data_IF_119739960764
#
_entry.id   IF_119739960764
#
_cell.length_a   1.000
_cell.length_b   1.000
_cell.length_c   1.000
_cell.angle_alpha   90.00
_cell.angle_beta   90.00
_cell.angle_gamma   90.00
#
_symmetry.space_group_name_H-M   'P 1'
#
loop_
_entity.id
_entity.type
_entity.pdbx_description
1 polymer ?
#
# COMPACT_ATOMS: atom_id res chain seq x y z
N UNK A 1 -6.40 16.81 3.57
CA UNK A 1 -6.95 18.05 3.28
C UNK A 1 -8.39 17.20 3.59
N UNK A 2 -9.41 17.17 4.82
CA UNK A 2 -10.55 16.72 4.57
C UNK A 2 -11.97 17.04 4.05
N UNK A 3 -12.12 16.09 3.71
CA UNK A 3 -13.34 16.28 2.33
C UNK A 3 -14.95 17.43 3.42
N UNK A 4 -15.16 17.21 4.12
CA UNK A 4 -15.94 17.51 4.80
C UNK A 4 -16.22 18.74 5.20
N UNK A 5 -15.03 19.58 5.12
CA UNK A 5 -14.80 20.87 5.23
C UNK A 5 -15.76 22.11 4.19
N UNK A 6 -16.40 21.51 3.39
CA UNK A 6 -16.41 22.37 2.16
C UNK A 6 -18.09 22.62 2.51
N UNK A 7 -18.90 22.36 3.14
CA UNK A 7 -20.68 22.76 3.04
C UNK A 7 -20.83 23.66 4.51
N UNK A 8 -21.24 24.90 3.83
CA UNK A 8 -21.99 26.01 5.09
C UNK A 8 -21.05 26.31 5.54
N UNK A 9 -21.14 28.22 4.91
CA UNK A 9 -19.72 29.08 5.82
C UNK A 9 -20.04 29.98 4.40
N UNK A 10 -21.47 31.04 4.54
CA UNK A 10 -21.57 32.09 3.60
C UNK A 10 -20.56 33.29 4.53
N UNK A 11 -19.79 33.69 3.61
CA UNK A 11 -18.82 34.76 3.75
C UNK A 11 -17.49 34.67 3.15
N UNK A 12 -17.30 35.31 2.12
CA UNK A 12 -16.07 36.08 1.44
C UNK A 12 -14.44 35.69 2.61
N UNK A 13 -13.71 35.07 2.05
CA UNK A 13 -12.36 35.15 1.89
C UNK A 13 -11.67 33.89 1.00
N UNK A 14 -10.64 34.34 -0.16
CA UNK A 14 -9.60 33.70 -0.76
C UNK A 14 -10.61 32.96 -1.69
N UNK A 15 -10.33 32.57 -2.77
CA UNK A 15 -10.38 32.13 -3.47
C UNK A 15 -9.29 31.39 -3.69
N UNK A 16 -9.15 30.38 -2.75
CA UNK A 16 -8.03 28.91 -2.57
C UNK A 16 -7.52 28.46 -4.38
N UNK A 17 -6.53 28.84 -4.09
CA UNK A 17 -6.24 29.46 -6.18
C UNK A 17 -6.24 27.49 -6.36
N UNK A 18 -7.30 27.34 -7.24
CA UNK A 18 -7.60 25.79 -6.85
C UNK A 18 -6.99 25.66 -8.25
N UNK A 19 -5.33 24.87 -8.53
CA UNK A 19 -4.60 24.52 -9.43
C UNK A 19 -5.53 23.68 -10.27
N UNK A 20 -5.12 24.13 -11.68
CA UNK A 20 -5.95 23.46 -12.38
C UNK A 20 -5.34 22.23 -13.03
N UNK A 21 -4.19 21.97 -12.35
CA UNK A 21 -4.19 20.60 -12.08
C UNK A 21 -4.08 18.94 -11.27
N UNK A 22 -4.97 20.07 -10.49
CA UNK A 22 -5.66 19.29 -9.33
C UNK A 22 -6.12 18.08 -9.57
N UNK A 23 -6.74 17.99 -10.71
CA UNK A 23 -7.28 16.85 -11.59
C UNK A 23 -8.70 16.61 -11.11
N UNK A 24 -9.70 17.23 -10.47
CA UNK A 24 -10.84 17.06 -10.02
C UNK A 24 -11.90 17.43 -10.82
N UNK A 25 -11.85 17.79 -12.08
CA UNK A 25 -12.87 17.26 -13.55
C UNK A 25 -12.75 16.12 -13.72
N UNK A 26 -11.14 15.13 -13.98
CA UNK A 26 -10.92 13.96 -14.38
C UNK A 26 -11.11 12.79 -13.60
N UNK A 27 -11.25 13.16 -12.09
CA UNK A 27 -11.24 12.66 -10.79
C UNK A 27 -12.37 11.21 -11.21
N UNK A 28 -13.77 11.77 -11.25
CA UNK A 28 -14.46 10.75 -11.95
C UNK A 28 -13.95 9.48 -13.00
N UNK A 29 -13.79 10.24 -13.99
CA UNK A 29 -13.98 9.27 -15.38
C UNK A 29 -12.40 8.64 -15.18
N UNK A 30 -11.44 8.84 -13.97
CA UNK A 30 -10.09 8.03 -13.61
C UNK A 30 -10.89 7.27 -12.83
N UNK A 31 -11.48 7.13 -11.54
CA UNK A 31 -12.03 6.03 -11.07
C UNK A 31 -13.29 5.38 -11.80
N UNK A 32 -13.39 5.95 -12.95
CA UNK A 32 -14.52 4.94 -13.65
C UNK A 32 -14.04 3.97 -14.48
N UNK A 33 -12.81 4.85 -14.80
CA UNK A 33 -11.74 3.73 -15.88
C UNK A 33 -11.21 2.61 -14.71
N UNK A 34 -10.49 2.83 -13.93
CA UNK A 34 -10.40 1.86 -12.89
C UNK A 34 -11.01 0.34 -12.62
N UNK A 35 -12.22 0.93 -12.28
CA UNK A 35 -13.59 -0.12 -11.62
C UNK A 35 -14.57 -0.80 -13.38
N UNK A 36 -14.52 -0.07 -13.88
CA UNK A 36 -15.42 -0.64 -15.16
C UNK A 36 -14.46 -1.06 -16.32
N UNK A 37 -13.42 -0.27 -16.42
CA UNK A 37 -12.35 -0.70 -17.66
C UNK A 37 -11.43 -1.85 -17.24
N UNK A 38 -10.50 -1.31 -16.62
CA UNK A 38 -9.24 -1.42 -15.97
C UNK A 38 -9.12 -3.18 -15.50
N UNK A 39 -9.72 -2.90 -13.99
CA UNK A 39 -9.54 -4.03 -13.10
C UNK A 39 -10.54 -5.51 -13.45
N UNK A 40 -11.68 -5.07 -14.21
CA UNK A 40 -12.81 -6.46 -14.48
C UNK A 40 -11.81 -6.67 -15.57
N UNK A 41 -10.63 -6.68 -15.79
CA UNK A 41 -9.82 -7.18 -17.48
C UNK A 41 -8.47 -7.40 -17.08
N UNK A 42 -7.66 -6.52 -16.25
CA UNK A 42 -6.14 -6.78 -15.78
C UNK A 42 -6.26 -6.42 -14.80
N UNK A 43 -5.33 -7.34 -13.79
CA UNK A 43 -4.83 -7.64 -12.14
C UNK A 43 -3.22 -7.42 -12.06
N UNK A 44 -2.83 -6.62 -11.66
CA UNK A 44 -1.29 -6.57 -11.80
C UNK A 44 -0.73 -5.62 -10.35
N UNK A 45 0.77 -5.81 -9.88
CA UNK A 45 0.59 -4.84 -8.88
C UNK A 45 0.75 -3.46 -9.34
N UNK A 46 1.61 -3.31 -10.30
CA UNK A 46 1.19 -1.61 -10.71
C UNK A 46 0.23 -1.07 -10.96
N UNK A 47 -0.96 -1.70 -11.31
CA UNK A 47 -2.13 -1.41 -11.20
C UNK A 47 -3.08 -1.00 -10.09
N UNK A 48 -2.93 -2.19 -9.21
CA UNK A 48 -3.74 -1.58 -7.82
C UNK A 48 -2.78 -0.70 -7.18
N UNK A 49 -1.52 -0.61 -7.33
CA UNK A 49 -0.47 0.53 -6.78
C UNK A 49 -0.95 1.47 -7.44
N UNK A 50 -1.24 1.72 -8.84
CA UNK A 50 -2.02 3.44 -9.22
C UNK A 50 -3.25 3.69 -8.57
N UNK A 51 -4.16 2.54 -8.65
CA UNK A 51 -5.49 2.66 -8.03
C UNK A 51 -5.54 3.08 -6.53
N UNK A 52 -4.59 2.12 -5.54
CA UNK A 52 -4.36 2.63 -4.28
C UNK A 52 -3.90 4.15 -4.29
N UNK A 53 -2.95 5.03 -5.17
CA UNK A 53 -2.29 5.43 -5.07
C UNK A 53 -3.70 7.44 -4.75
N UNK A 54 -4.46 6.93 -6.08
CA UNK A 54 -5.86 7.40 -6.46
C UNK A 54 -6.76 7.46 -5.18
N UNK A 55 -6.79 6.19 -4.39
CA UNK A 55 -8.06 6.25 -2.93
C UNK A 55 -6.95 7.21 -1.87
N UNK A 56 -5.71 6.90 -2.11
CA UNK A 56 -5.00 7.76 -0.87
C UNK A 56 -4.92 9.14 -1.53
N UNK A 57 -5.06 9.61 -2.30
CA UNK A 57 -5.36 11.02 -2.56
C UNK A 57 -6.75 11.49 -2.18
N UNK A 58 -7.93 10.53 -2.55
CA UNK A 58 -9.30 11.13 -1.92
C UNK A 58 -9.16 10.94 -0.45
N UNK A 59 -8.05 9.89 0.25
CA UNK A 59 -8.59 10.05 1.76
C UNK A 59 -9.34 8.75 1.97
N UNK A 60 -9.50 8.45 1.56
CA UNK A 60 -10.20 7.17 1.08
C UNK A 60 -9.04 5.41 2.23
N UNK A 61 -9.20 5.83 3.20
CA UNK A 61 -8.18 4.74 3.67
C UNK A 61 -8.32 3.62 3.45
N UNK A 62 -9.54 2.99 3.78
CA UNK A 62 -9.90 1.65 3.81
C UNK A 62 -9.44 0.74 2.58
N UNK A 63 -10.15 1.38 1.15
CA UNK A 63 -10.01 0.65 -0.04
C UNK A 63 -8.79 0.75 -0.70
N UNK A 64 -7.50 2.18 -0.14
CA UNK A 64 -6.42 2.36 -0.60
C UNK A 64 -5.22 0.78 0.08
N UNK A 65 -5.63 0.64 1.63
CA UNK A 65 -4.99 -0.40 2.13
C UNK A 65 -5.71 -1.33 1.47
N UNK A 66 -6.49 -1.62 1.08
CA UNK A 66 -6.86 -3.56 0.37
C UNK A 66 -6.23 -3.34 -1.30
N UNK A 67 -6.35 -1.99 -1.69
CA UNK A 67 -5.87 -2.14 -2.86
C UNK A 67 -4.41 -2.49 -2.66
N UNK A 68 -3.44 -1.76 -2.28
CA UNK A 68 -2.13 -2.22 -1.74
C UNK A 68 -1.58 -3.17 -1.52
N UNK A 69 -2.93 -4.50 -0.74
CA UNK A 69 -2.38 -5.68 -0.09
C UNK A 69 -3.14 -6.54 -1.67
N UNK A 70 -3.70 -6.31 -2.14
CA UNK A 70 -4.00 -6.87 -3.37
C UNK A 70 -2.31 -6.87 -4.10
N UNK A 71 -2.22 -5.26 -4.57
CA UNK A 71 -0.58 -5.08 -5.23
C UNK A 71 0.55 -6.05 -4.46
N UNK A 72 0.36 -6.14 -3.51
CA UNK A 72 1.14 -7.07 -2.33
C UNK A 72 1.07 -8.40 -3.14
N UNK A 73 0.06 -8.67 -2.89
CA UNK A 73 -0.31 -10.42 -3.10
C UNK A 73 0.08 -10.89 -4.68
N UNK A 74 0.15 -9.77 -5.67
CA UNK A 74 0.92 -10.36 -7.38
C UNK A 74 2.05 -9.53 -7.58
N UNK A 75 2.47 -9.27 -6.16
CA UNK A 75 3.82 -9.14 -6.25
C UNK A 75 4.86 -10.03 -6.25
N UNK A 76 6.65 -9.66 -6.64
CA UNK A 76 7.45 -10.49 -6.32
C UNK A 76 7.65 -11.50 -5.28
N UNK A 77 7.38 -10.69 -3.96
CA UNK A 77 6.86 -10.74 -2.15
C UNK A 77 5.98 -11.58 -2.04
N UNK A 78 4.99 -11.59 -2.69
CA UNK A 78 3.64 -12.19 -2.47
C UNK A 78 3.70 -13.65 -2.86
N UNK A 79 4.45 -13.59 -3.92
CA UNK A 79 4.65 -15.16 -4.75
C UNK A 79 5.65 -15.82 -4.63
N UNK A 80 6.43 -15.33 -4.34
CA UNK A 80 7.78 -16.11 -3.74
C UNK A 80 7.01 -17.62 -2.64
N UNK A 81 8.08 -18.45 -3.59
CA UNK A 81 7.90 -19.62 -2.52
C UNK A 81 9.08 -20.58 -2.38
N UNK A 82 9.05 -21.23 -1.30
CA UNK A 82 10.23 -22.59 -0.91
C UNK A 82 10.98 -22.69 -1.69
N UNK A 83 12.14 -22.93 -1.47
CA UNK A 83 13.16 -22.76 -3.08
C UNK A 83 13.59 -22.02 -3.77
N UNK A 84 13.41 -20.77 -3.42
CA UNK A 84 13.84 -19.59 -4.16
C UNK A 84 15.21 -19.73 -4.11
N UNK A 85 15.51 -19.48 -5.20
CA UNK A 85 17.78 -19.55 -5.33
C UNK A 85 17.84 -18.20 -6.11
N UNK A 86 17.41 -17.14 -6.56
CA UNK A 86 17.71 -16.07 -6.89
C UNK A 86 17.47 -15.24 -6.46
N UNK A 87 18.24 -14.84 -5.69
CA UNK A 87 19.08 -13.91 -4.85
C UNK A 87 18.39 -12.40 -5.07
N UNK A 88 18.42 -12.19 -6.72
CA UNK A 88 17.96 -10.38 -7.20
C UNK A 88 16.48 -10.49 -6.78
N UNK A 89 15.67 -11.68 -7.33
CA UNK A 89 14.81 -11.79 -7.32
C UNK A 89 14.17 -11.59 -5.58
N UNK A 90 14.49 -12.73 -4.72
CA UNK A 90 14.66 -12.26 -3.40
C UNK A 90 14.40 -10.70 -2.91
N UNK A 91 16.12 -10.22 -3.16
CA UNK A 91 15.95 -8.60 -3.14
C UNK A 91 14.56 -8.00 -3.08
N UNK A 92 14.32 -7.91 -4.40
CA UNK A 92 13.27 -8.15 -4.60
C UNK A 92 11.92 -7.38 -4.04
N UNK A 93 11.84 -9.46 -3.37
CA UNK A 93 11.14 -9.43 -2.39
C UNK A 93 11.21 -8.90 -1.24
N UNK A 94 12.23 -8.36 -0.88
CA UNK A 94 12.48 -7.84 0.60
C UNK A 94 11.93 -6.21 0.30
N UNK A 95 12.42 -5.57 -0.28
CA UNK A 95 12.15 -4.07 -0.90
C UNK A 95 10.27 -4.04 -1.02
N UNK A 96 9.44 -5.37 -1.50
CA UNK A 96 8.30 -5.28 -1.10
C UNK A 96 7.59 -5.27 -0.01
N UNK A 97 8.00 -6.18 0.58
CA UNK A 97 7.87 -6.55 2.09
C UNK A 97 8.08 -4.99 3.18
N UNK A 98 8.85 -4.79 2.64
CA UNK A 98 9.57 -3.20 3.24
C UNK A 98 8.30 -1.93 3.02
N UNK A 99 8.05 -2.07 1.40
CA UNK A 99 7.43 -0.87 0.95
C UNK A 99 5.58 -1.11 1.60
N UNK A 100 5.15 -2.77 1.58
CA UNK A 100 3.85 -2.60 1.86
C UNK A 100 3.83 -2.53 3.82
N UNK A 101 4.95 -2.71 4.20
CA UNK A 101 4.66 -2.73 5.94
C UNK A 101 4.56 -1.86 6.53
N UNK A 102 5.93 -0.50 5.22
CA UNK A 102 5.85 0.97 5.63
C UNK A 102 4.12 1.39 5.22
N UNK A 103 3.98 0.93 4.59
CA UNK A 103 1.96 1.20 3.49
C UNK A 103 1.44 0.88 5.33
N UNK A 104 1.24 -0.32 5.29
CA UNK A 104 0.47 -0.62 6.67
C UNK A 104 0.71 0.21 7.92
N UNK A 105 2.27 0.66 8.21
CA UNK A 105 2.36 1.90 8.99
C UNK A 105 1.64 3.16 9.35
N UNK A 106 1.76 3.66 8.09
CA UNK A 106 1.04 4.98 7.71
C UNK A 106 -0.09 5.36 7.53
N UNK A 107 -1.17 4.39 6.73
CA UNK A 107 -2.04 4.18 6.83
C UNK A 107 -3.18 3.21 7.89
N UNK A 108 -2.57 2.18 8.32
CA UNK A 108 -3.23 1.33 9.08
C UNK A 108 -3.97 1.90 10.20
N UNK A 109 -2.99 2.90 10.91
CA UNK A 109 -4.02 3.60 12.13
C UNK A 109 -5.10 4.40 11.80
N UNK A 110 -5.37 4.73 10.55
CA UNK A 110 -6.50 5.89 9.66
C UNK A 110 -7.62 4.51 9.53
N UNK A 111 -7.56 3.57 9.67
CA UNK A 111 -8.62 2.97 9.53
C UNK A 111 -9.50 1.98 10.56
N UNK A 112 -10.02 2.56 10.92
CA UNK A 112 -10.92 1.97 12.46
C UNK A 112 -11.25 0.93 12.35
N UNK A 113 -10.56 -0.12 13.39
CA UNK A 113 -10.86 -1.37 13.41
C UNK A 113 -9.82 -2.00 12.56
N UNK A 114 -9.01 -1.67 11.89
CA UNK A 114 -8.53 -2.65 11.38
C UNK A 114 -6.81 -3.34 11.48
N UNK A 115 -6.58 -4.42 11.89
CA UNK A 115 -5.48 -5.12 12.65
C UNK A 115 -4.38 -4.92 11.99
N UNK A 116 -3.53 -3.89 11.56
CA UNK A 116 -2.52 -3.29 10.49
C UNK A 116 -1.42 -4.12 10.93
N UNK A 117 -0.85 -3.80 12.78
CA UNK A 117 0.07 -4.61 13.14
C UNK A 117 -0.26 -6.37 13.21
N UNK A 118 -0.78 -6.76 13.52
CA UNK A 118 -1.24 -7.88 13.11
C UNK A 118 -0.97 -8.57 11.53
N UNK A 119 -1.49 -7.89 10.72
CA UNK A 119 -1.67 -8.12 8.83
C UNK A 119 0.34 -8.13 8.79
N UNK A 120 1.16 -6.48 9.28
CA UNK A 120 2.62 -6.73 8.82
C UNK A 120 3.06 -7.94 9.28
N UNK A 121 3.12 -8.14 10.96
CA UNK A 121 3.87 -9.37 11.53
C UNK A 121 3.13 -10.51 10.52
N UNK A 122 2.32 -10.61 9.84
CA UNK A 122 1.97 -12.05 9.10
C UNK A 122 2.88 -11.84 7.85
N UNK A 123 2.49 -10.48 7.33
CA UNK A 123 3.41 -10.57 6.13
C UNK A 123 5.26 -10.78 5.93
N UNK A 124 5.30 -10.00 6.90
CA UNK A 124 7.05 -10.24 7.30
C UNK A 124 7.49 -12.48 7.74
N UNK A 125 6.91 -12.35 8.62
CA UNK A 125 7.06 -13.77 8.75
C UNK A 125 6.63 -15.07 7.94
N UNK A 126 5.65 -14.95 7.39
CA UNK A 126 5.22 -15.44 5.70
C UNK A 126 6.65 -15.12 4.93
N UNK A 127 6.82 -14.09 4.55
CA UNK A 127 7.74 -13.93 3.40
C UNK A 127 9.01 -14.81 4.19
N UNK A 128 9.48 -14.21 5.52
CA UNK A 128 10.91 -14.55 5.82
C UNK A 128 10.92 -16.47 5.68
N UNK A 129 9.55 -17.01 6.32
CA UNK A 129 9.42 -18.34 6.32
C UNK A 129 9.34 -18.91 5.10
N UNK A 130 9.74 -18.40 4.15
CA UNK A 130 9.38 -18.94 2.55
C UNK A 130 10.69 -18.85 2.07
N UNK A 131 11.62 -17.75 2.79
CA UNK A 131 12.65 -17.43 1.76
C UNK A 131 13.92 -17.80 3.08
N UNK A 132 13.91 -18.34 3.72
CA UNK A 132 15.11 -18.78 5.14
C UNK A 132 16.45 -19.20 4.58
N UNK A 133 16.35 -20.17 3.44
CA UNK A 133 17.71 -20.39 2.75
C UNK A 133 18.36 -18.48 2.44
N UNK A 134 18.26 -17.50 2.52
CA UNK A 134 18.79 -16.58 2.41
C UNK A 134 18.79 -15.85 3.80
N UNK A 135 19.02 -16.37 4.86
CA UNK A 135 19.67 -16.09 6.48
C UNK A 135 20.67 -15.77 6.47
N UNK A 136 21.51 -16.20 5.91
CA UNK A 136 23.14 -15.51 5.60
C UNK A 136 23.18 -13.74 5.13
N UNK A 137 22.11 -14.06 4.25
CA UNK A 137 22.49 -12.66 2.97
C UNK A 137 22.06 -11.23 4.06
N UNK A 138 22.90 -10.19 3.91
CA UNK A 138 22.94 -9.05 4.41
C UNK A 138 21.48 -8.41 4.33
N UNK A 139 20.88 -8.67 3.33
CA UNK A 139 19.42 -7.69 3.58
C UNK A 139 18.35 -8.43 4.56
N UNK A 140 18.66 -9.82 5.22
CA UNK A 140 18.19 -10.62 6.14
C UNK A 140 17.98 -9.73 7.14
N UNK A 141 18.99 -9.21 7.50
CA UNK A 141 19.18 -8.47 8.86
C UNK A 141 18.04 -7.29 9.09
N UNK A 142 17.52 -6.79 7.53
CA UNK A 142 16.62 -5.60 7.60
C UNK A 142 14.90 -6.22 7.82
N UNK A 143 14.49 -7.21 7.09
CA UNK A 143 12.94 -8.17 7.43
C UNK A 143 13.60 -8.52 9.48
N UNK A 144 14.59 -8.89 10.28
CA UNK A 144 14.59 -8.99 11.51
C UNK A 144 14.29 -7.50 11.80
N UNK A 145 15.21 -6.49 11.78
CA UNK A 145 14.98 -5.03 12.09
C UNK A 145 13.48 -5.02 12.00
N UNK A 146 12.85 -4.98 11.25
CA UNK A 146 11.61 -4.25 10.84
C UNK A 146 10.48 -5.38 11.41
N UNK A 147 10.62 -6.75 11.44
CA UNK A 147 9.53 -7.47 12.37
C UNK A 147 9.70 -6.84 14.13
N UNK A 148 10.91 -6.59 14.44
CA UNK A 148 10.96 -6.15 15.86
C UNK A 148 10.66 -4.57 16.00
N UNK A 149 10.74 -3.90 15.06
CA UNK A 149 9.94 -2.43 15.24
C UNK A 149 8.40 -2.64 14.98
N UNK A 150 7.90 -3.44 14.39
CA UNK A 150 6.21 -3.66 14.33
C UNK A 150 6.35 -4.58 15.58
N UNK A 151 7.02 -5.10 16.34
CA UNK A 151 6.67 -5.65 17.90
C UNK A 151 6.85 -4.53 19.09
N UNK A 152 7.51 -3.46 18.46
CA UNK A 152 7.98 -2.23 20.17
C UNK A 152 6.81 -1.42 19.86
N UNK A 153 5.76 -1.59 18.62
CA UNK A 153 5.06 -0.37 18.71
C UNK A 153 3.70 -1.13 19.28
N UNK A 154 3.76 -2.09 19.86
CA UNK A 154 2.38 -2.62 20.66
C UNK A 154 2.64 -2.10 21.90
#
# INVERSE_FOLDING_TARGET
>A
SDPNEAVEGTGTAASAVRNPNEGHGLARRVEDLFDRVILPRVSSTRIFRAQARLLTWQSRWEEALQAYLEGYRLSTAGKISKGETDVERWREGVREVEEIVGVLFNFGPKVEGFKWKLQARSIIRTFMGRTKDFEDELEWARLVDLQEEVKKED
#
